data_IF_072828827008
#
_entry.id   IF_072828827008
#
_cell.length_a   1.000
_cell.length_b   1.000
_cell.length_c   1.000
_cell.angle_alpha   90.00
_cell.angle_beta   90.00
_cell.angle_gamma   90.00
#
_symmetry.space_group_name_H-M   'P 1'
#
loop_
_entity.id
_entity.type
_entity.pdbx_description
1 polymer ?
#
# COMPACT_ATOMS: atom_id res chain seq x y z
N UNK A 1 66.19 -44.21 15.53
CA UNK A 1 64.94 -45.86 14.76
C UNK A 1 63.85 -45.16 14.91
N UNK A 2 63.38 -44.62 13.11
CA UNK A 2 62.19 -45.54 12.50
C UNK A 2 61.19 -46.04 13.60
N UNK A 3 59.92 -45.00 13.25
CA UNK A 3 58.48 -45.36 12.69
C UNK A 3 58.01 -46.41 13.70
N UNK A 4 56.79 -46.37 13.62
CA UNK A 4 55.29 -46.08 13.22
C UNK A 4 54.43 -46.37 14.17
N UNK A 5 52.83 -45.68 14.34
CA UNK A 5 51.91 -46.15 13.83
C UNK A 5 51.03 -47.12 13.87
N UNK A 6 50.20 -47.46 14.48
CA UNK A 6 48.81 -46.87 14.67
C UNK A 6 47.84 -47.96 15.34
N UNK A 7 46.98 -47.40 16.06
CA UNK A 7 45.84 -48.28 16.27
C UNK A 7 44.77 -47.58 17.39
N UNK A 8 43.91 -46.98 16.33
CA UNK A 8 42.36 -46.27 17.08
C UNK A 8 41.90 -47.40 17.78
N UNK A 9 41.35 -47.35 18.75
CA UNK A 9 40.34 -48.02 19.94
C UNK A 9 39.30 -46.73 19.86
N UNK A 10 37.77 -46.88 19.30
CA UNK A 10 36.60 -46.20 19.12
C UNK A 10 35.51 -46.86 20.75
N UNK A 11 35.35 -46.04 21.72
CA UNK A 11 33.89 -45.40 22.79
C UNK A 11 34.64 -44.93 23.88
N UNK A 12 34.68 -43.62 24.02
CA UNK A 12 34.33 -43.30 25.36
C UNK A 12 33.00 -41.89 24.97
N UNK A 13 32.09 -41.97 25.24
CA UNK A 13 31.50 -40.97 24.94
C UNK A 13 31.48 -39.65 25.85
N UNK A 14 32.63 -38.79 26.10
CA UNK A 14 32.27 -37.78 27.02
C UNK A 14 33.15 -36.84 26.49
N UNK A 15 32.88 -36.21 25.72
CA UNK A 15 33.55 -34.64 25.20
C UNK A 15 32.71 -34.57 23.89
N UNK A 16 31.85 -33.42 24.22
CA UNK A 16 30.89 -32.81 23.30
C UNK A 16 30.62 -31.59 24.06
N UNK A 17 31.85 -30.65 23.69
CA UNK A 17 31.95 -29.33 24.20
C UNK A 17 32.82 -28.66 22.86
N UNK A 18 31.34 -27.44 22.60
CA UNK A 18 31.90 -26.99 21.44
C UNK A 18 31.26 -26.94 20.89
N UNK A 19 29.63 -26.69 20.42
CA UNK A 19 28.88 -26.22 18.90
C UNK A 19 28.63 -25.24 19.71
N UNK A 20 28.99 -23.82 19.56
CA UNK A 20 28.81 -22.63 19.80
C UNK A 20 27.13 -22.16 19.51
N UNK A 21 26.55 -22.21 20.60
CA UNK A 21 24.64 -21.95 20.59
C UNK A 21 24.86 -20.74 19.48
N UNK A 22 24.36 -20.77 18.56
CA UNK A 22 23.89 -19.87 17.95
C UNK A 22 22.79 -19.17 19.38
N UNK A 23 22.89 -18.71 19.84
CA UNK A 23 21.80 -17.83 21.13
C UNK A 23 21.10 -17.05 20.62
N UNK A 24 19.92 -18.00 20.36
CA UNK A 24 18.49 -16.99 20.42
C UNK A 24 18.88 -15.63 20.94
N UNK A 25 19.21 -14.45 20.37
CA UNK A 25 19.70 -13.36 20.77
C UNK A 25 18.21 -13.05 21.33
N UNK A 26 17.71 -12.48 23.16
CA UNK A 26 16.50 -12.49 23.39
C UNK A 26 16.16 -10.83 22.43
N UNK A 27 15.00 -10.88 23.15
CA UNK A 27 14.54 -9.32 22.50
C UNK A 27 14.77 -8.59 23.58
N UNK A 28 16.01 -8.01 23.87
CA UNK A 28 16.26 -7.20 24.69
C UNK A 28 16.67 -5.79 24.80
N UNK A 29 16.86 -4.84 23.62
CA UNK A 29 16.85 -3.90 22.90
C UNK A 29 15.74 -3.62 21.75
N UNK A 30 14.47 -3.07 22.26
CA UNK A 30 13.54 -2.21 20.98
C UNK A 30 14.46 -1.69 20.07
N UNK A 31 14.00 -1.58 18.96
CA UNK A 31 13.93 -1.63 17.36
C UNK A 31 15.32 -2.65 16.97
N UNK A 32 15.91 -3.60 17.42
CA UNK A 32 16.74 -4.22 16.63
C UNK A 32 16.26 -5.02 15.92
N UNK A 33 16.94 -5.87 14.84
CA UNK A 33 16.14 -6.63 14.21
C UNK A 33 17.25 -7.77 14.24
N UNK A 34 16.65 -9.08 13.50
CA UNK A 34 17.44 -10.12 13.20
C UNK A 34 16.86 -10.71 12.04
N UNK A 35 17.99 -11.78 11.50
CA UNK A 35 17.17 -12.44 10.42
C UNK A 35 16.39 -13.56 10.97
N UNK A 36 15.36 -13.73 10.20
CA UNK A 36 14.44 -15.17 10.42
C UNK A 36 13.99 -15.90 9.12
N UNK A 37 13.25 -17.42 9.06
CA UNK A 37 12.88 -17.64 7.94
C UNK A 37 11.30 -17.68 8.01
N UNK A 38 10.50 -17.43 7.00
CA UNK A 38 9.39 -17.69 7.22
C UNK A 38 8.91 -18.80 5.79
N UNK A 39 7.65 -19.03 5.57
CA UNK A 39 7.55 -20.19 4.88
C UNK A 39 7.59 -19.78 3.09
N UNK A 40 7.82 -18.28 2.89
CA UNK A 40 7.68 -17.85 2.30
C UNK A 40 8.97 -17.71 1.86
N UNK A 41 10.17 -17.25 2.57
CA UNK A 41 11.54 -17.37 2.40
C UNK A 41 12.31 -16.75 3.70
N UNK A 42 13.45 -16.25 3.22
CA UNK A 42 14.28 -14.82 3.96
C UNK A 42 13.61 -13.96 4.52
N UNK A 43 13.22 -13.40 6.17
CA UNK A 43 13.20 -12.56 6.40
C UNK A 43 13.62 -12.24 7.70
N UNK A 44 13.14 -10.82 8.07
CA UNK A 44 13.35 -9.81 9.26
C UNK A 44 12.55 -9.66 10.27
N UNK A 45 12.94 -10.79 11.30
CA UNK A 45 11.76 -9.45 13.20
C UNK A 45 12.67 -8.64 13.36
N UNK A 46 11.68 -7.91 14.17
CA UNK A 46 11.95 -6.50 14.84
C UNK A 46 12.00 -7.09 16.07
N UNK A 47 12.22 -6.19 17.36
CA UNK A 47 12.38 -6.60 18.58
C UNK A 47 11.36 -5.51 19.09
N UNK A 48 10.25 -5.34 19.55
CA UNK A 48 9.16 -4.27 20.06
C UNK A 48 8.95 -4.83 21.52
N UNK A 49 8.13 -4.00 21.93
CA UNK A 49 7.11 -3.86 22.96
C UNK A 49 5.42 -4.85 22.69
N UNK A 50 5.67 -5.95 22.37
CA UNK A 50 4.41 -6.55 22.29
C UNK A 50 3.40 -7.11 23.42
N UNK A 51 1.80 -6.50 23.99
CA UNK A 51 1.15 -5.99 24.45
C UNK A 51 1.97 -6.50 26.07
N UNK A 52 2.79 -5.31 26.02
CA UNK A 52 3.85 -4.98 27.25
C UNK A 52 4.72 -5.51 27.62
N UNK A 53 5.79 -6.58 26.89
CA UNK A 53 6.75 -7.35 26.91
C UNK A 53 7.26 -7.39 25.93
N UNK A 54 8.45 -6.96 26.20
CA UNK A 54 9.97 -7.17 25.07
C UNK A 54 9.78 -8.34 24.33
N UNK A 55 9.56 -8.57 23.13
CA UNK A 55 9.18 -9.83 22.02
C UNK A 55 9.57 -9.73 20.91
N UNK A 56 9.76 -10.76 20.15
CA UNK A 56 10.13 -10.31 18.50
C UNK A 56 8.81 -10.69 17.71
N UNK A 57 8.82 -9.68 17.28
CA UNK A 57 7.55 -9.71 16.09
C UNK A 57 7.60 -10.77 15.22
N UNK A 58 6.78 -10.85 14.43
CA UNK A 58 6.35 -11.65 13.23
C UNK A 58 7.66 -11.38 12.26
N UNK A 59 7.95 -12.43 11.42
CA UNK A 59 9.28 -12.91 10.22
C UNK A 59 8.62 -12.09 9.10
N UNK A 60 8.85 -10.96 8.76
CA UNK A 60 8.87 -10.48 7.98
C UNK A 60 9.80 -10.55 6.50
N UNK A 61 9.20 -11.26 5.26
CA UNK A 61 9.97 -11.25 4.22
C UNK A 61 10.28 -10.01 2.93
N UNK A 62 9.27 -8.72 3.61
CA UNK A 62 9.51 -8.01 2.78
C UNK A 62 8.55 -7.11 4.10
N UNK A 63 8.99 -6.47 4.37
CA UNK A 63 8.15 -5.34 5.62
C UNK A 63 8.37 -3.67 4.46
N UNK A 64 7.18 -3.61 4.79
CA UNK A 64 6.51 -2.19 4.37
C UNK A 64 7.23 -0.85 3.98
N UNK A 65 8.03 -1.15 5.31
CA UNK A 65 8.99 0.52 5.37
C UNK A 65 10.29 0.04 6.26
N UNK A 66 11.51 0.66 6.76
CA UNK A 66 12.27 0.39 7.28
C UNK A 66 12.52 1.54 8.59
N UNK A 67 12.30 1.01 9.86
CA UNK A 67 12.20 1.29 11.25
C UNK A 67 12.69 2.69 10.96
N UNK A 68 12.87 3.69 11.53
CA UNK A 68 12.94 4.98 11.68
C UNK A 68 13.66 5.65 10.38
N UNK A 69 13.31 5.23 9.53
CA UNK A 69 13.51 5.89 7.78
C UNK A 69 12.18 6.81 7.86
N UNK A 70 12.52 7.95 7.16
CA UNK A 70 11.72 8.84 6.66
C UNK A 70 11.36 8.87 4.98
N UNK A 71 10.44 8.58 4.14
CA UNK A 71 9.23 8.30 3.24
C UNK A 71 8.88 9.44 2.90
N UNK A 72 9.72 10.21 1.68
CA UNK A 72 8.51 11.62 1.23
C UNK A 72 7.55 10.61 0.62
N UNK A 73 5.93 11.21 0.72
CA UNK A 73 5.11 10.62 0.00
C UNK A 73 4.33 12.11 -0.78
N UNK A 74 4.90 12.99 -1.31
CA UNK A 74 4.63 14.13 -1.76
C UNK A 74 5.82 15.25 -1.81
N UNK A 75 6.84 15.49 -3.25
CA UNK A 75 7.16 16.37 -4.02
C UNK A 75 8.14 17.74 -3.34
N UNK A 76 9.43 17.12 -3.27
CA UNK A 76 10.38 17.84 -2.41
C UNK A 76 10.39 19.14 -3.50
N UNK A 77 10.47 20.41 -3.13
CA UNK A 77 10.34 21.22 -3.79
C UNK A 77 9.76 22.43 -3.49
N UNK A 78 8.82 23.37 -4.13
CA UNK A 78 8.13 24.59 -3.58
C UNK A 78 7.02 23.94 -2.89
N UNK A 79 6.62 22.87 -2.79
CA UNK A 79 5.45 22.21 -2.31
C UNK A 79 6.07 21.55 -0.91
N UNK A 80 5.67 21.67 0.71
CA UNK A 80 6.36 20.80 1.60
C UNK A 80 6.03 19.56 1.52
N UNK A 81 7.71 19.23 1.49
CA UNK A 81 7.49 17.47 1.27
C UNK A 81 6.61 16.65 2.77
N UNK A 82 5.39 16.17 2.09
CA UNK A 82 4.97 15.56 3.45
C UNK A 82 5.81 14.29 3.53
N UNK A 83 6.59 14.06 4.94
CA UNK A 83 7.08 13.01 4.92
C UNK A 83 5.80 11.93 6.07
N UNK A 84 6.53 10.64 5.70
CA UNK A 84 5.93 9.73 6.89
C UNK A 84 7.24 8.81 7.10
N UNK A 85 7.06 8.95 8.83
CA UNK A 85 8.08 8.25 9.32
C UNK A 85 7.87 6.41 8.80
N UNK A 86 8.96 5.68 9.38
CA UNK A 86 8.46 4.22 9.43
C UNK A 86 8.72 3.83 11.30
N UNK A 87 7.19 3.80 11.29
CA UNK A 87 7.67 3.32 12.63
C UNK A 87 7.36 1.98 13.21
N UNK A 88 7.61 1.61 14.40
CA UNK A 88 7.63 0.12 14.86
C UNK A 88 6.28 -0.20 15.70
N UNK A 89 5.18 -1.11 15.39
CA UNK A 89 4.15 -0.93 16.32
C UNK A 89 4.48 -2.77 16.19
N UNK A 90 4.50 -3.27 17.39
CA UNK A 90 3.62 -4.49 17.87
C UNK A 90 5.05 -5.48 17.03
N UNK A 91 6.23 -4.88 17.25
CA UNK A 91 7.34 -5.69 15.69
C UNK A 91 7.47 -5.35 14.38
N UNK A 92 6.13 -4.53 14.26
CA UNK A 92 5.67 -4.57 12.88
C UNK A 92 6.33 -3.30 12.01
N UNK A 93 6.95 -3.06 11.15
CA UNK A 93 7.50 -1.27 10.29
C UNK A 93 6.07 -1.26 10.18
N UNK A 94 5.41 0.14 10.58
CA UNK A 94 4.39 0.68 9.53
C UNK A 94 4.61 1.97 9.44
N UNK A 95 3.85 2.59 8.27
CA UNK A 95 4.18 4.12 8.40
C UNK A 95 3.07 4.83 8.89
N UNK A 96 3.46 6.31 9.39
CA UNK A 96 3.27 6.71 10.61
C UNK A 96 1.93 7.87 9.44
N UNK A 97 0.60 8.09 9.88
CA UNK A 97 -0.23 9.09 9.28
C UNK A 97 -0.64 10.15 9.02
N UNK A 98 0.46 10.68 8.14
CA UNK A 98 0.62 11.76 7.84
C UNK A 98 -0.04 12.56 6.89
N UNK A 99 -1.37 12.04 5.90
CA UNK A 99 -1.63 12.57 4.75
C UNK A 99 -1.07 12.26 3.85
N UNK A 100 -0.52 11.03 3.29
CA UNK A 100 0.02 10.40 2.26
C UNK A 100 -0.39 9.52 1.39
N UNK A 101 -1.81 9.08 2.31
CA UNK A 101 -3.05 8.06 1.29
C UNK A 101 -2.94 8.39 0.36
N UNK A 102 -3.21 8.10 -0.65
CA UNK A 102 -3.94 8.35 -1.90
C UNK A 102 -5.10 6.76 -2.47
N UNK A 103 -6.07 7.23 -3.23
CA UNK A 103 -5.94 6.48 -3.98
C UNK A 103 -6.59 7.79 -5.62
N UNK A 104 -6.51 7.05 -6.50
CA UNK A 104 -7.29 7.51 -7.93
C UNK A 104 -8.54 7.48 -8.29
N UNK A 105 -9.11 8.99 -8.34
CA UNK A 105 -10.10 9.45 -8.65
C UNK A 105 -10.78 9.75 -10.30
N UNK A 106 -11.87 9.59 -10.52
CA UNK A 106 -11.84 9.87 -11.84
C UNK A 106 -12.83 11.30 -11.92
N UNK A 107 -12.28 12.43 -13.01
CA UNK A 107 -13.23 13.55 -13.44
C UNK A 107 -13.70 13.33 -14.33
N UNK A 108 -15.25 13.17 -14.61
CA UNK A 108 -15.45 13.00 -16.14
C UNK A 108 -16.17 14.34 -16.70
N UNK A 109 -16.24 15.41 -16.18
CA UNK A 109 -16.73 16.54 -16.53
C UNK A 109 -15.32 17.22 -16.06
N UNK A 110 -14.31 17.19 -15.86
CA UNK A 110 -12.97 18.03 -15.38
C UNK A 110 -13.43 18.70 -14.74
N UNK A 111 -13.95 18.64 -13.55
CA UNK A 111 -13.86 19.53 -12.12
C UNK A 111 -13.24 18.89 -11.16
N UNK A 112 -12.66 19.88 -10.36
CA UNK A 112 -11.88 19.43 -9.25
C UNK A 112 -12.75 18.51 -8.09
N UNK A 113 -12.11 17.32 -7.82
CA UNK A 113 -12.93 16.45 -7.02
C UNK A 113 -13.57 17.07 -5.55
N UNK A 114 -15.00 16.85 -5.53
CA UNK A 114 -15.89 17.25 -4.32
C UNK A 114 -16.30 16.43 -2.93
N UNK A 115 -15.61 16.57 -2.05
CA UNK A 115 -16.08 15.54 -0.87
C UNK A 115 -17.08 16.15 -0.15
N UNK A 116 -17.43 15.27 0.63
CA UNK A 116 -18.67 14.91 1.83
C UNK A 116 -18.49 16.06 3.00
N UNK A 117 -18.96 16.33 3.65
CA UNK A 117 -18.38 17.71 4.39
C UNK A 117 -18.24 16.56 5.78
N UNK A 118 -16.66 17.08 6.29
CA UNK A 118 -16.41 16.48 7.39
C UNK A 118 -17.26 15.51 8.57
N UNK A 119 -18.00 15.95 8.98
CA UNK A 119 -18.68 15.69 9.96
C UNK A 119 -20.09 14.43 9.71
N UNK A 120 -20.16 13.92 8.32
CA UNK A 120 -20.55 13.06 7.89
C UNK A 120 -20.52 11.78 8.02
N UNK A 121 -19.38 11.56 8.98
CA UNK A 121 -18.40 10.21 8.60
C UNK A 121 -19.51 8.74 9.50
N UNK A 122 -20.12 7.87 9.20
CA UNK A 122 -21.13 7.14 9.46
C UNK A 122 -20.10 5.74 9.34
N UNK A 123 -19.15 6.07 8.80
CA UNK A 123 -18.17 4.96 9.72
C UNK A 123 -17.00 4.89 8.96
N UNK A 124 -15.72 3.89 8.78
CA UNK A 124 -14.48 4.38 8.46
C UNK A 124 -13.76 3.65 7.42
N UNK A 125 -13.01 3.92 6.50
CA UNK A 125 -12.60 2.86 5.71
C UNK A 125 -11.19 3.18 5.86
N UNK A 126 -10.37 1.89 5.44
CA UNK A 126 -8.73 1.92 5.42
C UNK A 126 -8.35 2.28 3.76
N UNK A 127 -8.51 3.52 3.71
CA UNK A 127 -7.32 3.59 2.62
C UNK A 127 -5.94 3.36 2.47
N UNK A 128 -5.20 3.33 3.45
CA UNK A 128 -3.81 3.14 3.54
C UNK A 128 -3.79 1.53 3.54
N UNK A 129 -4.75 0.80 3.37
CA UNK A 129 -4.56 -1.08 4.03
C UNK A 129 -3.25 -1.14 4.96
N UNK A 130 -3.59 -0.02 6.26
CA UNK A 130 -2.84 -0.71 7.14
C UNK A 130 -3.92 0.01 8.56
N UNK A 131 -3.74 -0.43 9.64
CA UNK A 131 -5.18 -0.24 10.66
C UNK A 131 -4.66 1.50 11.06
N UNK A 132 -4.34 2.22 10.17
CA UNK A 132 -3.69 3.60 10.96
C UNK A 132 -5.07 4.50 10.32
N UNK A 133 -4.69 5.77 9.46
CA UNK A 133 -6.03 6.28 9.47
C UNK A 133 -7.30 6.00 8.43
N UNK A 134 -8.51 5.67 9.50
CA UNK A 134 -9.82 5.25 8.82
C UNK A 134 -10.67 6.03 8.66
N UNK A 135 -10.39 6.94 9.10
CA UNK A 135 -11.60 8.79 8.75
C UNK A 135 -10.51 9.61 7.98
N UNK A 136 -10.65 9.60 6.97
CA UNK A 136 -10.31 10.53 5.63
C UNK A 136 -11.50 11.24 5.16
N UNK A 137 -10.91 12.04 4.32
CA UNK A 137 -12.31 12.75 3.72
C UNK A 137 -13.05 11.43 2.66
N UNK A 138 -14.30 11.93 2.15
CA UNK A 138 -15.05 10.93 1.47
C UNK A 138 -15.44 11.57 0.20
N UNK A 139 -14.91 10.98 -1.14
CA UNK A 139 -16.00 11.60 -2.43
C UNK A 139 -16.87 11.84 -1.98
N UNK A 140 -17.86 12.60 -2.96
CA UNK A 140 -19.29 12.53 -3.55
C UNK A 140 -19.24 11.51 -4.69
N UNK A 141 -20.58 11.19 -4.83
CA UNK A 141 -20.66 10.43 -5.97
C UNK A 141 -20.53 10.80 -7.55
N UNK A 142 -20.33 12.08 -7.75
CA UNK A 142 -20.20 13.03 -9.03
C UNK A 142 -18.37 12.51 -8.95
N UNK A 143 -17.47 12.00 -8.15
CA UNK A 143 -16.09 11.86 -8.16
C UNK A 143 -15.99 10.58 -7.91
N UNK A 144 -15.99 9.88 -8.56
CA UNK A 144 -15.69 8.10 -8.39
C UNK A 144 -14.21 7.34 -7.92
N UNK A 145 -14.29 6.49 -7.39
CA UNK A 145 -12.89 6.23 -7.41
C UNK A 145 -12.69 4.63 -8.43
N UNK A 146 -11.18 4.93 -8.81
CA UNK A 146 -10.95 3.75 -9.76
C UNK A 146 -10.86 2.59 -8.67
N UNK A 147 -11.00 1.32 -8.84
CA UNK A 147 -11.21 0.44 -8.31
C UNK A 147 -11.09 -1.04 -8.92
N UNK A 148 -10.82 -2.04 -8.07
CA UNK A 148 -10.58 -3.64 -8.78
C UNK A 148 -10.85 -4.37 -7.41
N UNK A 149 -12.10 -4.94 -7.98
CA UNK A 149 -12.49 -6.23 -6.56
C UNK A 149 -11.47 -7.21 -6.75
N UNK A 150 -10.34 -7.77 -5.92
CA UNK A 150 -9.15 -8.32 -6.39
C UNK A 150 -9.36 -9.70 -6.10
N UNK A 151 -10.46 -9.99 -4.78
CA UNK A 151 -11.14 -11.66 -4.31
C UNK A 151 -12.06 -11.48 -4.84
N UNK A 152 -13.06 -10.79 -5.77
CA UNK A 152 -13.91 -11.46 -6.63
C UNK A 152 -15.19 -11.73 -5.23
N UNK A 153 -15.19 -10.54 -4.19
CA UNK A 153 -16.49 -10.73 -3.26
C UNK A 153 -17.60 -10.23 -3.68
N UNK A 154 -17.55 -8.90 -4.86
CA UNK A 154 -18.46 -8.27 -5.36
C UNK A 154 -18.81 -7.10 -4.57
N UNK A 155 -17.79 -6.65 -3.69
CA UNK A 155 -17.52 -5.24 -3.08
C UNK A 155 -15.92 -4.70 -3.09
N UNK A 156 -15.99 -3.52 -2.75
CA UNK A 156 -14.53 -2.67 -2.94
C UNK A 156 -14.70 -2.42 -0.89
N UNK A 157 -13.53 -3.16 -0.26
CA UNK A 157 -13.27 -3.18 1.18
C UNK A 157 -12.57 -2.77 1.81
N UNK A 158 -11.22 -2.43 0.86
CA UNK A 158 -10.33 -1.68 1.28
C UNK A 158 -9.28 -0.90 0.15
N UNK A 159 -8.54 -0.51 1.13
CA UNK A 159 -7.32 0.50 0.27
C UNK A 159 -6.49 -0.50 -1.01
N UNK A 160 -6.34 -1.40 -0.63
CA UNK A 160 -5.75 -2.32 -1.06
C UNK A 160 -6.43 -3.25 -2.82
N UNK A 161 -7.67 -2.70 -2.85
CA UNK A 161 -8.58 -2.91 -4.14
C UNK A 161 -9.26 -1.13 -4.61
N UNK A 162 -8.18 -0.36 -4.32
CA UNK A 162 -8.15 0.92 -4.66
C UNK A 162 -6.64 0.72 -5.47
N UNK A 163 -6.57 2.52 -6.32
CA UNK A 163 -5.59 2.00 -7.00
C UNK A 163 -4.40 3.62 -6.09
N UNK A 164 -3.95 3.32 -5.22
CA UNK A 164 -3.38 4.19 -4.80
C UNK A 164 -2.10 3.70 -3.46
N UNK A 165 -1.62 3.69 -2.90
CA UNK A 165 -0.65 3.57 -1.10
C UNK A 165 -0.92 2.78 -0.49
N UNK A 166 -2.25 2.30 -0.84
CA UNK A 166 -2.80 0.83 0.10
C UNK A 166 -2.37 -0.13 -0.83
N UNK A 167 -1.96 -0.05 -2.32
CA UNK A 167 -2.10 -1.14 -3.19
C UNK A 167 -0.85 -2.15 -3.35
N UNK A 168 -1.01 -3.46 -3.66
CA UNK A 168 0.62 -3.83 -3.62
C UNK A 168 0.97 -4.62 -4.61
N UNK A 169 1.97 -3.92 -4.95
CA UNK A 169 2.61 -4.57 -6.59
C UNK A 169 3.06 -5.84 -6.71
N UNK A 170 3.24 -6.34 -7.83
CA UNK A 170 3.98 -7.78 -7.46
C UNK A 170 5.09 -8.04 -7.13
N UNK A 171 5.83 -6.66 -6.95
CA UNK A 171 7.06 -6.49 -6.23
C UNK A 171 6.87 -6.95 -4.75
N UNK A 172 5.75 -6.87 -4.22
CA UNK A 172 4.83 -7.26 -3.19
C UNK A 172 5.69 -5.77 -1.93
N UNK A 173 5.61 -4.63 -2.62
CA UNK A 173 5.80 -3.58 -2.23
C UNK A 173 4.79 -2.43 -2.00
N UNK A 174 4.79 -1.75 -1.14
CA UNK A 174 3.10 -0.72 -1.50
C UNK A 174 3.52 0.24 -3.00
N UNK A 175 2.35 0.47 -3.40
CA UNK A 175 2.99 1.12 -4.38
C UNK A 175 3.07 2.98 -3.86
N UNK A 176 3.77 4.07 -4.10
CA UNK A 176 4.47 4.97 -4.12
C UNK A 176 2.87 6.05 -4.13
N UNK A 177 2.18 5.67 -5.36
CA UNK A 177 1.01 6.57 -5.79
C UNK A 177 -0.03 5.47 -6.63
N UNK A 178 -0.92 6.21 -6.95
CA UNK A 178 -1.98 5.37 -7.90
C UNK A 178 -1.86 5.09 -9.31
N UNK A 179 -1.25 6.43 -9.94
CA UNK A 179 -0.27 5.93 -11.36
C UNK A 179 0.36 4.56 -11.08
N UNK A 180 1.66 4.42 -9.88
CA UNK A 180 2.25 3.50 -9.96
C UNK A 180 1.26 1.94 -9.83
N UNK A 181 0.43 2.17 -8.81
CA UNK A 181 -0.91 0.92 -8.95
C UNK A 181 -1.26 0.40 -10.01
N UNK A 182 -1.91 1.52 -10.69
CA UNK A 182 -2.55 1.17 -12.34
C UNK A 182 -1.62 0.42 -12.94
N UNK A 183 -0.26 1.09 -13.73
CA UNK A 183 0.47 0.82 -14.27
C UNK A 183 1.26 -0.64 -14.36
N UNK A 184 0.79 -1.37 -12.99
CA UNK A 184 1.04 -3.10 -13.09
C UNK A 184 -0.84 -3.82 -14.01
N UNK A 185 -1.12 -2.76 -14.47
CA UNK A 185 -2.48 -3.71 -15.51
C UNK A 185 -1.94 -2.98 -16.66
N UNK A 186 -1.07 -2.57 -16.93
CA UNK A 186 -0.36 -2.38 -18.50
C UNK A 186 0.26 -3.76 -18.96
N UNK A 187 -0.68 -4.42 -19.52
CA UNK A 187 0.17 -6.03 -20.09
C UNK A 187 1.14 -5.49 -21.10
N UNK A 188 0.49 -4.45 -21.96
CA UNK A 188 1.33 -4.45 -23.14
C UNK A 188 2.85 -3.25 -23.51
N UNK A 189 2.27 -2.71 -22.09
CA UNK A 189 3.88 -2.07 -21.98
C UNK A 189 3.82 -0.61 -22.98
N UNK A 190 2.48 -0.44 -23.55
CA UNK A 190 2.37 1.27 -23.93
C UNK A 190 1.80 2.39 -22.83
N UNK A 191 2.02 2.21 -22.30
CA UNK A 191 1.88 3.06 -20.87
C UNK A 191 0.57 4.17 -21.02
N UNK A 192 -0.16 2.92 -21.83
CA UNK A 192 -1.76 3.35 -21.73
C UNK A 192 -3.21 2.04 -21.04
N UNK A 193 -3.95 2.52 -19.96
CA UNK A 193 -4.37 1.18 -19.62
C UNK A 193 -5.96 1.62 -20.45
N UNK A 194 -5.83 -0.02 -21.37
CA UNK A 194 -7.03 0.38 -22.33
C UNK A 194 -7.57 -1.06 -22.27
N UNK A 195 -8.91 -1.23 -23.69
CA UNK A 195 -8.96 -2.68 -23.62
C UNK A 195 -8.51 -3.88 -24.41
N UNK A 196 -7.21 -3.09 -24.51
CA UNK A 196 -5.71 -4.18 -25.38
C UNK A 196 -5.40 -4.89 -24.07
N UNK A 197 -5.31 -4.38 -22.60
CA UNK A 197 -4.96 -4.73 -21.74
C UNK A 197 -5.96 -6.37 -20.97
N UNK A 198 -4.92 -7.21 -20.57
CA UNK A 198 -5.83 -8.63 -20.06
C UNK A 198 -6.49 -8.03 -18.70
N UNK A 199 -6.55 -7.17 -17.96
CA UNK A 199 -7.42 -6.95 -16.82
C UNK A 199 -8.43 -5.49 -17.02
N UNK A 200 -8.31 -4.89 -18.30
CA UNK A 200 -9.44 -3.76 -17.81
C UNK A 200 -10.65 -4.10 -17.79
N UNK A 201 -11.37 -5.42 -18.41
CA UNK A 201 -12.56 -5.49 -17.78
C UNK A 201 -12.92 -5.53 -16.68
N UNK A 202 -11.74 -5.71 -15.84
CA UNK A 202 -11.83 -5.88 -14.24
C UNK A 202 -12.16 -4.35 -13.33
N UNK A 203 -11.52 -2.81 -14.54
CA UNK A 203 -11.40 -2.20 -13.55
C UNK A 203 -13.21 -1.47 -12.98
N UNK A 204 -12.66 -1.35 -12.41
CA UNK A 204 -14.31 -0.75 -11.80
C UNK A 204 -14.29 0.94 -11.33
N UNK A 205 -16.12 1.48 -11.63
CA UNK A 205 -16.17 2.98 -10.88
C UNK A 205 -16.85 2.46 -9.57
N UNK A 206 -16.62 3.15 -8.23
CA UNK A 206 -16.81 2.96 -7.27
C UNK A 206 -17.47 4.52 -6.79
N UNK A 207 -18.90 4.68 -6.77
CA UNK A 207 -18.99 6.20 -6.57
C UNK A 207 -20.39 5.68 -5.45
N UNK A 208 -20.11 6.20 -3.78
CA UNK A 208 -20.80 5.84 -2.59
C UNK A 208 -21.83 6.72 -2.36
N UNK A 209 -22.93 6.48 -3.04
CA UNK A 209 -24.17 7.38 -3.57
C UNK A 209 -25.06 7.54 -2.38
N UNK A 210 -24.69 6.56 -0.97
CA UNK A 210 -25.71 6.77 0.37
C UNK A 210 -24.44 7.39 1.23
N UNK A 211 -23.12 7.20 1.53
CA UNK A 211 -22.55 8.06 1.89
C UNK A 211 -21.73 7.36 3.08
N UNK A 212 -22.13 6.09 2.92
CA UNK A 212 -21.88 5.14 3.93
C UNK A 212 -20.18 4.55 3.84
N UNK A 213 -19.64 4.59 2.96
CA UNK A 213 -18.51 4.52 2.93
C UNK A 213 -18.03 2.53 2.66
N UNK A 214 -19.48 2.08 2.11
CA UNK A 214 -19.21 0.75 2.12
C UNK A 214 -19.88 0.42 0.79
N UNK A 215 -19.02 -0.27 -0.15
CA UNK A 215 -19.63 -0.63 -1.55
C UNK A 215 -20.34 -1.46 -1.53
N UNK A 216 -21.19 -1.56 -1.86
CA UNK A 216 -22.22 -2.93 -2.96
C UNK A 216 -22.43 -2.39 -4.00
N UNK A 217 -23.22 -3.68 -4.63
CA UNK A 217 -22.88 -4.03 -6.19
C UNK A 217 -23.75 -2.69 -7.09
N UNK A 218 -24.61 -1.95 -6.13
CA UNK A 218 -25.51 -1.06 -6.55
C UNK A 218 -24.79 0.31 -7.14
N UNK A 219 -23.60 0.78 -6.23
CA UNK A 219 -22.55 1.73 -6.39
C UNK A 219 -21.41 1.24 -7.56
N UNK A 220 -21.16 0.09 -7.47
CA UNK A 220 -20.08 -0.55 -8.54
C UNK A 220 -20.84 -0.04 -10.19
N UNK A 221 -19.73 0.17 -10.75
CA UNK A 221 -19.87 0.33 -12.16
C UNK A 221 -19.11 0.06 -13.37
N UNK A 222 -18.99 -1.29 -13.67
CA UNK A 222 -17.74 -1.27 -14.85
C UNK A 222 -17.46 -0.16 -15.59
N UNK A 223 -15.94 -0.48 -15.61
CA UNK A 223 -15.21 1.60 -16.04
C UNK A 223 -15.20 1.11 -17.43
N UNK A 224 -15.72 0.62 -18.25
CA UNK A 224 -15.90 0.57 -19.95
C UNK A 224 -17.46 0.62 -19.82
N UNK A 225 -18.09 0.39 -19.06
CA UNK A 225 -19.93 0.35 -19.45
C UNK A 225 -20.33 2.04 -19.76
N UNK A 226 -19.25 2.71 -18.54
CA UNK A 226 -19.18 4.26 -18.90
C UNK A 226 -18.49 4.87 -19.78
N UNK A 227 -18.09 3.94 -21.11
CA UNK A 227 -17.65 4.23 -22.21
C UNK A 227 -16.07 4.50 -21.98
N UNK A 228 -15.39 4.54 -21.04
CA UNK A 228 -14.13 4.92 -21.47
C UNK A 228 -13.16 3.62 -21.68
N UNK A 229 -12.43 4.35 -22.99
CA UNK A 229 -11.52 3.36 -23.80
C UNK A 229 -9.96 3.68 -23.34
N UNK A 230 -9.32 4.73 -22.47
CA UNK A 230 -8.26 4.92 -22.46
C UNK A 230 -8.27 5.70 -21.03
N UNK A 231 -6.84 5.41 -20.42
CA UNK A 231 -6.36 6.08 -19.50
C UNK A 231 -4.99 6.18 -19.64
N UNK A 232 -4.35 7.18 -19.64
CA UNK A 232 -2.97 7.49 -19.62
C UNK A 232 -1.88 7.22 -18.33
N UNK A 233 -1.01 6.27 -18.13
CA UNK A 233 -0.59 6.48 -17.29
C UNK A 233 0.70 7.45 -16.96
N UNK A 234 1.02 8.35 -17.77
CA UNK A 234 2.31 9.38 -18.05
C UNK A 234 1.28 10.21 -17.18
N UNK A 235 1.19 11.39 -16.02
CA UNK A 235 1.37 12.07 -15.44
C UNK A 235 1.71 13.56 -15.08
N UNK A 236 1.34 14.83 -14.80
CA UNK A 236 1.32 15.88 -14.99
C UNK A 236 1.55 15.97 -13.29
N UNK A 237 2.32 17.05 -12.90
CA UNK A 237 2.08 17.03 -11.25
C UNK A 237 1.23 18.87 -11.13
N UNK A 238 0.09 19.07 -10.29
CA UNK A 238 -0.71 20.23 -10.40
C UNK A 238 -1.47 19.93 -9.16
N UNK A 239 -1.03 20.50 -8.17
CA UNK A 239 -1.53 20.13 -6.67
C UNK A 239 -2.86 21.08 -6.87
N UNK A 240 -3.69 20.97 -6.51
CA UNK A 240 -5.20 21.57 -6.01
C UNK A 240 -5.86 21.00 -4.74
N UNK A 241 -5.64 21.83 -3.83
CA UNK A 241 -6.24 21.58 -2.33
C UNK A 241 -7.60 22.22 -2.16
N UNK A 242 -8.65 21.72 -1.58
CA UNK A 242 -9.76 22.56 -1.24
C UNK A 242 -9.48 23.00 0.50
N UNK A 243 -10.33 23.66 0.96
CA UNK A 243 -9.88 23.85 2.37
C UNK A 243 -10.10 23.05 3.71
N UNK A 244 -10.15 21.76 3.53
CA UNK A 244 -9.98 21.02 4.56
C UNK A 244 -8.75 20.42 4.41
N UNK A 245 -7.90 20.60 3.67
CA UNK A 245 -6.51 19.79 3.01
C UNK A 245 -5.96 18.89 2.35
N UNK A 246 -7.44 18.19 1.68
CA UNK A 246 -7.73 17.27 0.70
C UNK A 246 -6.75 17.94 -0.80
N UNK A 247 -5.93 17.04 -1.71
CA UNK A 247 -5.18 17.82 -2.66
C UNK A 247 -5.15 16.56 -3.68
N UNK A 248 -5.63 17.23 -4.63
CA UNK A 248 -5.42 16.36 -6.18
C UNK A 248 -3.67 16.48 -6.41
N UNK A 249 -2.97 15.86 -6.76
CA UNK A 249 -1.48 15.96 -6.94
C UNK A 249 -1.51 15.56 -8.57
N UNK A 250 -1.04 14.37 -8.80
CA UNK A 250 -0.74 14.02 -9.95
C UNK A 250 -2.01 13.57 -11.11
N UNK A 251 -2.03 14.19 -11.76
CA UNK A 251 -3.61 14.13 -12.96
C UNK A 251 -2.71 13.76 -14.50
N UNK A 252 -3.43 13.00 -14.53
CA UNK A 252 -3.81 12.28 -16.14
C UNK A 252 -4.99 12.63 -17.13
N UNK A 253 -5.24 12.23 -17.88
CA UNK A 253 -6.48 11.99 -18.83
C UNK A 253 -6.85 10.88 -19.67
N UNK A 254 -8.11 10.68 -19.38
CA UNK A 254 -8.27 9.41 -19.78
C UNK A 254 -9.25 9.80 -21.14
N UNK A 255 -9.97 8.84 -21.79
CA UNK A 255 -10.52 9.19 -23.00
C UNK A 255 -12.07 8.64 -22.99
N UNK A 256 -13.32 9.02 -22.73
CA UNK A 256 -14.54 8.62 -23.18
C UNK A 256 -15.79 8.79 -23.49
N UNK A 257 -16.10 7.65 -24.92
CA UNK A 257 -17.42 8.05 -25.53
C UNK A 257 -16.79 9.43 -26.66
N UNK A 258 -15.72 9.22 -27.28
CA UNK A 258 -15.14 10.64 -27.70
C UNK A 258 -14.67 11.57 -27.26
N UNK A 259 -15.14 11.64 -25.52
CA UNK A 259 -14.83 12.77 -24.82
C UNK A 259 -13.62 13.07 -23.82
N UNK A 260 -13.11 13.98 -23.28
CA UNK A 260 -12.23 13.45 -22.47
C UNK A 260 -12.11 14.11 -20.77
N UNK A 261 -11.43 12.89 -19.68
CA UNK A 261 -11.86 13.55 -18.53
C UNK A 261 -10.31 13.20 -17.96
N UNK A 262 -10.59 13.59 -16.48
CA UNK A 262 -9.59 13.79 -15.53
C UNK A 262 -9.30 11.88 -14.78
N UNK A 263 -7.91 11.44 -14.67
CA UNK A 263 -8.16 10.76 -13.24
C UNK A 263 -6.98 11.68 -12.41
N UNK A 264 -7.24 11.47 -11.15
CA UNK A 264 -6.54 12.52 -9.98
C UNK A 264 -6.29 11.61 -9.23
N UNK A 265 -4.89 11.57 -8.90
CA UNK A 265 -4.62 11.22 -7.52
C UNK A 265 -4.69 11.90 -6.54
N UNK A 266 -5.59 11.85 -5.46
CA UNK A 266 -6.07 12.43 -4.25
C UNK A 266 -5.10 12.25 -3.29
N UNK A 267 -4.42 12.97 -2.66
CA UNK A 267 -4.34 12.72 -1.33
C UNK A 267 -4.77 13.29 -0.48
N UNK A 268 -5.71 12.82 0.83
CA UNK A 268 -6.70 12.99 1.90
C UNK A 268 -6.18 12.99 2.89
N UNK A 269 -6.48 14.10 3.85
CA UNK A 269 -6.06 13.98 5.24
C UNK A 269 -6.88 13.25 6.05
N UNK A 270 -5.87 13.14 7.02
CA UNK A 270 -6.78 12.55 8.24
C UNK A 270 -7.48 13.41 8.77
N UNK A 271 -8.72 12.47 9.39
CA UNK A 271 -9.66 13.78 10.38
C UNK A 271 -10.27 13.19 11.41
#
# INVERSE_FOLDING_TARGET
MVGTGVGCDPADPANLEGVDDAESLECEDVGVERECVADEGQGTQYCDYIEGYQEWGPCLVKPRCIPGRQYSCGLGGEFADWTRSCELVEGVPELSDDGCDTPLVLSFDSREPEYFPSWTSLSTFDISGTRGCNTTSWPTPTTPWLAIDLDKNGAIDGGHELFGTGSLLVSGRHASNGFEALSELDSNGDSVISPADDRFAELLLWSDYDGDRRSTGWELVPLASRGVDSIALGYEQRRVCDASGNCGIERSAFSFSGFKGQVIDVHLTCQ
#
